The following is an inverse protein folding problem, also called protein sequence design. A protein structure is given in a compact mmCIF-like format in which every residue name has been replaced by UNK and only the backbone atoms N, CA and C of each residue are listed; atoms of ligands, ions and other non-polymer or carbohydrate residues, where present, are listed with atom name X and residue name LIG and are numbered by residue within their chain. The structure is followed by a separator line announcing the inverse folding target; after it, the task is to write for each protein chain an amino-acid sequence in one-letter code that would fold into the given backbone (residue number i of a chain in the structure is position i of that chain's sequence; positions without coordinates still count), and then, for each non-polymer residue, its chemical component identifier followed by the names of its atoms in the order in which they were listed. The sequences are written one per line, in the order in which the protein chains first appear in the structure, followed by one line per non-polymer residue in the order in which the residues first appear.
data_IF_634218336187
#
_entry.id   IF_634218336187
#
_cell.length_a   1.000
_cell.length_b   1.000
_cell.length_c   1.000
_cell.angle_alpha   90.00
_cell.angle_beta   90.00
_cell.angle_gamma   90.00
#
_symmetry.space_group_name_H-M   'P 1'
#
loop_
_entity.id
_entity.type
_entity.pdbx_description
1 polymer ?
#
# COMPACT_ATOMS: atom_id res chain seq x y z
N UNK A 1 -0.60 -11.26 39.52
CA UNK A 1 -1.48 -12.67 39.25
C UNK A 1 -0.22 -13.26 37.88
N UNK A 2 0.33 -14.42 38.30
CA UNK A 2 1.06 -14.90 37.38
C UNK A 2 -0.23 -15.72 36.60
N UNK A 3 0.13 -15.32 35.08
CA UNK A 3 -0.98 -15.44 34.03
C UNK A 3 -0.30 -17.15 33.41
N UNK A 4 0.65 -17.43 33.30
CA UNK A 4 1.15 -18.72 33.17
C UNK A 4 0.08 -20.18 34.90
N UNK A 5 0.18 -19.44 35.31
CA UNK A 5 -0.14 -19.95 36.51
C UNK A 5 -1.88 -19.96 36.62
N UNK A 6 -2.31 -18.92 36.08
CA UNK A 6 -3.75 -18.88 35.61
C UNK A 6 -4.01 -19.77 34.44
N UNK A 7 -3.43 -19.63 33.38
CA UNK A 7 -3.98 -20.47 32.46
C UNK A 7 -3.46 -21.58 32.52
N UNK A 8 -2.65 -22.28 32.90
CA UNK A 8 -2.59 -23.95 33.74
C UNK A 8 -4.22 -24.22 35.09
N UNK A 9 -4.26 -23.01 35.68
CA UNK A 9 -5.28 -23.69 36.62
C UNK A 9 -6.49 -23.51 36.17
N UNK A 10 -7.34 -22.75 34.92
CA UNK A 10 -8.13 -22.17 34.44
C UNK A 10 -8.92 -23.16 33.13
N UNK A 11 -7.74 -23.21 32.41
CA UNK A 11 -7.63 -24.05 31.05
C UNK A 11 -8.60 -23.03 30.25
N UNK A 12 -8.18 -22.11 29.83
CA UNK A 12 -9.87 -21.09 28.90
C UNK A 12 -9.35 -21.45 27.83
N UNK A 13 -11.14 -21.91 27.27
CA UNK A 13 -10.97 -21.90 25.67
C UNK A 13 -10.62 -20.89 24.76
N UNK A 14 -10.64 -19.77 25.37
CA UNK A 14 -10.33 -18.41 24.31
C UNK A 14 -9.03 -17.82 25.88
N UNK A 15 -8.32 -17.19 25.05
CA UNK A 15 -7.53 -15.81 26.22
C UNK A 15 -7.57 -14.80 25.51
N UNK A 16 -7.64 -13.52 25.67
CA UNK A 16 -7.54 -12.31 25.11
C UNK A 16 -7.05 -11.39 25.92
N UNK A 17 -5.84 -10.42 24.97
CA UNK A 17 -5.20 -9.34 25.70
C UNK A 17 -5.73 -8.04 25.19
N UNK A 18 -5.48 -7.27 25.85
CA UNK A 18 -5.71 -6.02 25.24
C UNK A 18 -3.89 -5.42 24.84
N UNK A 19 -4.18 -5.01 23.84
CA UNK A 19 -2.78 -3.95 23.33
C UNK A 19 -2.77 -3.01 23.66
N UNK A 20 -3.44 -2.22 24.21
CA UNK A 20 -3.35 -0.95 25.12
C UNK A 20 -3.02 -1.44 26.52
N UNK A 21 -2.49 -0.33 26.95
CA UNK A 21 -1.76 0.09 28.71
C UNK A 21 -2.52 1.10 29.28
N UNK A 22 -2.61 0.37 30.51
CA UNK A 22 -3.16 1.39 31.32
C UNK A 22 -2.75 1.41 32.80
N UNK A 23 -3.34 2.26 33.63
CA UNK A 23 -2.34 2.46 34.36
C UNK A 23 -3.16 1.25 35.91
N UNK A 24 -4.21 1.83 35.51
CA UNK A 24 -5.07 1.06 36.46
C UNK A 24 -6.35 0.06 35.71
N UNK A 25 -5.59 -1.12 35.47
CA UNK A 25 -6.72 -1.97 34.30
C UNK A 25 -7.36 -3.05 34.90
N UNK A 26 -7.95 -3.34 36.26
CA UNK A 26 -8.99 -3.13 36.85
C UNK A 26 -10.23 -2.27 37.00
N UNK A 27 -9.84 -1.10 36.87
CA UNK A 27 -10.62 -0.49 37.02
C UNK A 27 -12.08 -0.04 36.27
N UNK A 28 -13.37 -0.33 36.62
CA UNK A 28 -14.84 -0.44 36.08
C UNK A 28 -15.04 0.22 34.32
N UNK A 29 -14.37 1.24 34.59
CA UNK A 29 -15.08 2.70 33.65
C UNK A 29 -13.25 2.76 32.72
N UNK A 30 -13.21 3.25 31.70
CA UNK A 30 -12.15 3.10 30.51
C UNK A 30 -11.67 4.63 31.09
N UNK A 31 -12.13 5.04 31.38
CA UNK A 31 -11.67 6.39 32.17
C UNK A 31 -10.68 6.93 32.92
N UNK A 32 -11.56 5.21 33.93
CA UNK A 32 -10.73 5.34 35.51
C UNK A 32 -9.72 4.71 35.82
N UNK A 33 -9.51 3.70 33.84
CA UNK A 33 -8.26 2.90 33.51
C UNK A 33 -7.41 3.57 33.46
N UNK A 34 -7.10 4.75 32.92
CA UNK A 34 -5.79 5.47 33.19
C UNK A 34 -5.06 5.38 31.85
N UNK A 35 -5.68 5.38 30.63
CA UNK A 35 -4.41 4.68 29.67
C UNK A 35 -3.45 5.49 28.98
N UNK A 36 -2.72 4.67 29.12
CA UNK A 36 -1.06 4.94 28.87
C UNK A 36 -0.09 4.86 27.24
N UNK A 37 -0.98 3.96 26.48
CA UNK A 37 -0.49 3.89 24.92
C UNK A 37 -1.00 2.33 24.72
N UNK A 38 -1.08 2.47 23.47
CA UNK A 38 -1.36 1.24 22.96
C UNK A 38 0.37 0.66 21.77
N UNK A 39 0.19 -0.21 21.62
CA UNK A 39 1.20 -0.97 20.57
C UNK A 39 0.40 -0.38 19.57
N UNK A 40 1.06 -0.33 18.07
CA UNK A 40 0.73 -0.24 16.61
C UNK A 40 0.48 -1.39 16.14
N UNK A 41 -1.13 -1.79 16.13
CA UNK A 41 -1.19 -3.48 15.28
C UNK A 41 -1.98 -3.60 13.86
N UNK A 42 -1.05 -4.16 13.34
CA UNK A 42 -2.46 -4.54 11.74
C UNK A 42 -2.55 -5.89 11.92
N UNK A 43 -4.05 -5.67 11.56
CA UNK A 43 -4.81 -7.27 11.59
C UNK A 43 -5.38 -7.32 10.30
N UNK A 44 -4.63 -8.90 9.50
CA UNK A 44 -4.98 -8.77 8.37
C UNK A 44 -5.93 -9.35 8.33
N UNK A 45 -6.91 -10.07 7.80
CA UNK A 45 -7.99 -11.35 7.50
C UNK A 45 -8.53 -11.40 6.33
N UNK A 46 -8.29 -12.68 6.31
CA UNK A 46 -8.49 -13.26 4.51
C UNK A 46 -9.92 -13.53 4.03
N UNK A 47 -10.93 -13.01 4.96
CA UNK A 47 -12.32 -12.61 5.01
C UNK A 47 -12.83 -11.52 3.86
N UNK A 48 -11.85 -10.81 4.03
CA UNK A 48 -12.14 -9.06 3.29
C UNK A 48 -11.14 -8.91 1.98
N UNK A 49 -10.53 -10.47 1.89
CA UNK A 49 -10.26 -10.03 0.38
C UNK A 49 -10.93 -10.32 -0.87
N UNK A 50 -11.17 -10.06 -1.93
CA UNK A 50 -11.81 -9.71 -3.05
C UNK A 50 -11.66 -11.71 -3.50
N UNK A 51 -13.07 -11.98 -3.75
CA UNK A 51 -13.34 -13.52 -4.12
C UNK A 51 -12.98 -14.39 -3.12
N UNK A 52 -12.73 -13.93 -1.38
CA UNK A 52 -12.85 -15.08 -0.30
C UNK A 52 -13.59 -16.33 -0.77
N UNK A 53 -14.97 -15.87 -0.86
CA UNK A 53 -15.90 -16.82 -1.00
C UNK A 53 -15.50 -18.42 -1.91
N UNK A 54 -14.75 -17.93 -2.50
CA UNK A 54 -14.25 -18.96 -3.72
C UNK A 54 -12.82 -19.24 -3.81
N UNK A 55 -12.32 -18.84 -2.69
CA UNK A 55 -11.16 -19.49 -2.37
C UNK A 55 -10.61 -20.65 -1.61
N UNK A 56 -9.52 -21.96 -2.06
CA UNK A 56 -9.82 -22.93 -0.68
C UNK A 56 -9.00 -22.21 0.53
N UNK A 57 -9.15 -23.05 1.93
CA UNK A 57 -8.22 -22.50 2.60
C UNK A 57 -7.11 -21.97 2.48
N UNK A 58 -5.75 -22.90 1.75
CA UNK A 58 -4.57 -22.77 1.50
C UNK A 58 -4.71 -21.68 0.62
N UNK A 59 -5.51 -21.28 -0.38
CA UNK A 59 -5.17 -19.83 -1.36
C UNK A 59 -5.68 -18.60 -0.62
N UNK A 60 -6.50 -18.56 0.81
CA UNK A 60 -6.60 -17.65 1.45
C UNK A 60 -5.16 -17.55 1.76
N UNK A 61 -5.07 -18.28 2.87
CA UNK A 61 -3.48 -17.93 3.60
C UNK A 61 -2.53 -17.65 3.07
N UNK A 62 -2.20 -18.28 1.73
CA UNK A 62 -1.18 -17.83 0.96
C UNK A 62 -1.31 -16.26 0.74
N UNK A 63 -2.63 -15.83 0.31
CA UNK A 63 -2.56 -14.58 -0.58
C UNK A 63 -2.58 -13.34 1.06
N UNK A 64 -2.89 -13.85 1.94
CA UNK A 64 -3.18 -13.21 2.87
C UNK A 64 -1.49 -12.97 3.36
N UNK A 65 -0.74 -13.80 3.98
CA UNK A 65 0.47 -13.73 3.66
C UNK A 65 1.59 -12.71 3.07
N UNK A 66 1.30 -12.95 1.51
CA UNK A 66 1.74 -12.05 1.05
C UNK A 66 1.03 -10.28 1.00
N UNK A 67 -0.12 -10.42 1.47
CA UNK A 67 -0.60 -9.24 1.79
C UNK A 67 -0.25 -8.53 3.31
N UNK A 68 0.65 -9.34 3.85
CA UNK A 68 0.91 -8.95 4.92
C UNK A 68 2.78 -9.22 4.76
N UNK A 69 3.24 -9.31 4.26
CA UNK A 69 4.45 -9.39 3.31
C UNK A 69 4.47 -8.21 2.68
N UNK A 70 3.97 -7.61 1.93
CA UNK A 70 3.73 -6.14 1.28
C UNK A 70 3.71 -5.14 2.67
N UNK A 71 2.99 -5.60 3.38
CA UNK A 71 2.84 -4.07 4.34
C UNK A 71 4.18 -4.22 4.94
N UNK A 72 4.67 -4.85 5.70
CA UNK A 72 6.25 -5.48 6.61
C UNK A 72 7.09 -4.95 5.33
N UNK A 73 7.23 -5.25 4.33
CA UNK A 73 8.54 -5.20 3.58
C UNK A 73 8.45 -3.60 3.11
N UNK A 74 6.84 -3.11 2.91
CA UNK A 74 6.92 -1.91 1.70
C UNK A 74 6.59 -0.81 2.63
N UNK A 75 5.78 -1.05 4.10
CA UNK A 75 5.29 0.00 4.80
C UNK A 75 6.03 -0.05 6.21
N UNK A 76 5.90 -0.89 6.84
CA UNK A 76 6.82 -0.64 8.20
C UNK A 76 8.05 -0.71 7.75
N UNK A 77 8.56 -1.60 7.52
CA UNK A 77 10.37 -1.21 7.59
C UNK A 77 10.91 -0.52 6.15
N UNK A 78 10.15 -0.53 5.29
CA UNK A 78 10.79 0.38 4.11
C UNK A 78 9.91 2.24 4.33
N UNK A 79 9.11 2.52 4.52
CA UNK A 79 8.73 3.79 4.59
C UNK A 79 8.31 4.14 5.65
N UNK A 80 7.74 3.65 6.93
CA UNK A 80 7.55 4.25 8.27
C UNK A 80 9.79 3.86 8.60
N UNK A 81 10.21 3.16 8.81
CA UNK A 81 11.98 3.01 8.96
C UNK A 81 11.58 2.06 10.27
N UNK A 82 10.73 0.92 10.84
CA UNK A 82 10.98 0.25 11.44
C UNK A 82 12.24 -0.63 11.07
N UNK A 83 12.79 -1.65 12.08
CA UNK A 83 13.86 -2.05 11.74
C UNK A 83 13.04 -3.78 11.81
N UNK A 84 13.30 -4.61 11.18
CA UNK A 84 12.70 -6.01 11.48
C UNK A 84 12.51 -6.76 12.82
N UNK A 85 13.53 -6.22 14.24
CA UNK A 85 13.31 -7.10 15.13
C UNK A 85 12.43 -6.13 16.38
N UNK A 86 12.00 -5.20 15.72
CA UNK A 86 10.98 -3.73 16.05
C UNK A 86 9.17 -4.22 15.55
N UNK A 87 8.96 -5.65 14.50
CA UNK A 87 7.91 -5.62 14.14
C UNK A 87 7.66 -7.23 14.32
N UNK A 88 7.05 -7.60 15.36
CA UNK A 88 6.63 -9.09 15.80
C UNK A 88 5.26 -9.94 14.96
N UNK A 89 5.61 -10.56 14.36
CA UNK A 89 4.26 -11.48 13.38
C UNK A 89 3.54 -12.54 14.03
N UNK A 90 2.58 -12.28 14.25
CA UNK A 90 2.16 -13.58 14.45
C UNK A 90 0.61 -14.02 13.91
N UNK A 91 0.18 -15.42 13.88
CA UNK A 91 -0.79 -16.17 12.80
C UNK A 91 -1.95 -15.56 13.79
N UNK A 92 -3.03 -15.75 13.07
CA UNK A 92 -4.01 -15.53 14.28
C UNK A 92 -5.05 -16.67 14.78
N UNK A 93 -4.37 -17.83 14.47
CA UNK A 93 -4.97 -18.93 14.57
C UNK A 93 -6.02 -19.77 13.68
N UNK A 94 -6.61 -18.49 12.80
CA UNK A 94 -7.39 -18.81 12.02
C UNK A 94 -7.03 -18.17 10.29
N UNK A 95 -7.42 -17.28 9.75
CA UNK A 95 -7.27 -16.87 8.59
C UNK A 95 -6.44 -15.45 8.28
N UNK A 96 -5.93 -15.29 9.44
CA UNK A 96 -5.14 -14.13 9.04
C UNK A 96 -3.72 -13.68 10.01
N UNK A 97 -2.94 -12.46 9.93
CA UNK A 97 -1.67 -12.29 10.39
C UNK A 97 -1.66 -11.03 11.36
N UNK A 98 -1.56 -11.12 12.47
CA UNK A 98 -0.98 -9.40 13.19
C UNK A 98 0.19 -9.41 13.35
N UNK A 99 1.08 -7.57 12.42
CA UNK A 99 2.03 -7.02 12.96
C UNK A 99 1.56 -6.48 14.17
N UNK A 100 2.29 -6.42 14.81
CA UNK A 100 2.56 -5.62 16.47
C UNK A 100 4.07 -5.12 16.12
N UNK A 101 3.74 -3.94 16.21
CA UNK A 101 4.98 -2.49 16.62
C UNK A 101 4.64 -2.08 17.99
N UNK A 102 5.54 -2.94 19.35
CA UNK A 102 5.53 -2.33 20.69
C UNK A 102 6.19 -1.21 21.25
N UNK A 103 7.10 -0.07 20.11
CA UNK A 103 8.09 0.59 20.33
C UNK A 103 7.46 1.55 21.14
N UNK A 104 8.23 2.62 21.62
CA UNK A 104 7.58 3.58 22.53
C UNK A 104 7.50 4.76 21.74
N UNK A 105 7.98 5.07 20.60
CA UNK A 105 7.37 6.73 19.72
C UNK A 105 6.39 5.97 19.25
N UNK A 106 5.73 4.69 19.56
CA UNK A 106 4.38 4.50 18.60
C UNK A 106 2.87 4.25 20.05
N UNK A 107 3.77 4.19 21.02
CA UNK A 107 2.58 3.71 22.31
C UNK A 107 1.44 4.84 22.83
N UNK A 108 2.17 6.40 22.07
CA UNK A 108 1.39 7.48 22.47
C UNK A 108 0.57 7.98 21.59
N UNK A 109 0.55 7.28 20.36
CA UNK A 109 -0.09 7.69 19.02
C UNK A 109 -1.38 7.99 19.52
N UNK A 110 -2.42 8.63 19.19
CA UNK A 110 -3.78 8.93 18.95
C UNK A 110 -4.48 8.28 18.32
N UNK A 111 -5.84 8.63 18.44
CA UNK A 111 -6.77 7.71 17.26
C UNK A 111 -6.73 9.26 15.64
N UNK A 112 -5.67 10.28 15.23
CA UNK A 112 -5.85 10.57 14.54
C UNK A 112 -4.48 10.41 13.72
N UNK A 113 -3.78 9.95 14.48
CA UNK A 113 -2.18 9.64 13.83
C UNK A 113 -2.46 8.46 13.45
N UNK A 114 -3.13 7.50 14.54
CA UNK A 114 -3.14 5.81 13.60
C UNK A 114 -4.30 5.97 12.52
N UNK A 115 -5.13 6.83 12.68
CA UNK A 115 -5.82 6.99 11.17
C UNK A 115 -4.74 7.02 9.72
N UNK A 116 -4.16 8.21 10.27
CA UNK A 116 -3.15 8.56 9.27
C UNK A 116 -2.22 7.37 9.11
N UNK A 117 -2.01 6.50 9.77
CA UNK A 117 -1.13 5.29 9.23
C UNK A 117 -1.96 4.34 8.31
N UNK A 118 -2.79 4.48 8.63
CA UNK A 118 -4.38 3.54 8.25
C UNK A 118 -4.15 3.76 6.48
N UNK A 119 -4.58 4.95 6.45
CA UNK A 119 -5.18 5.35 5.03
C UNK A 119 -3.91 5.71 4.48
N UNK A 120 -2.41 6.26 5.16
CA UNK A 120 -1.10 6.00 4.77
C UNK A 120 -1.30 5.09 3.93
N UNK A 121 -0.93 3.47 4.48
CA UNK A 121 -1.00 2.01 3.70
C UNK A 121 -1.93 1.77 2.96
N UNK A 122 -3.44 2.29 3.11
CA UNK A 122 -4.65 1.95 2.10
C UNK A 122 -4.64 2.83 0.89
N UNK A 123 -3.51 4.16 0.72
CA UNK A 123 -3.55 4.86 -0.11
C UNK A 123 -4.86 5.47 -0.20
N UNK A 124 -6.05 5.54 1.16
CA UNK A 124 -7.03 6.54 1.59
C UNK A 124 -6.80 7.75 1.00
N UNK A 125 -7.34 8.27 0.12
CA UNK A 125 -7.27 9.97 -0.23
C UNK A 125 -6.15 10.33 -1.33
N UNK A 126 -5.67 9.39 -1.62
CA UNK A 126 -4.24 9.59 -2.44
C UNK A 126 -4.90 10.02 -4.04
N UNK A 127 -3.97 11.15 -3.90
CA UNK A 127 -4.65 11.91 -4.95
C UNK A 127 -3.52 11.85 -6.21
N UNK A 128 -3.53 11.39 -7.64
CA UNK A 128 -3.41 10.87 -8.25
C UNK A 128 -2.86 12.00 -9.10
N UNK A 129 -3.45 13.27 -8.87
CA UNK A 129 -2.90 14.48 -9.83
C UNK A 129 -1.48 15.00 -8.77
N UNK A 130 -1.34 14.48 -7.56
CA UNK A 130 0.07 15.07 -6.90
C UNK A 130 1.01 13.70 -7.01
N UNK A 131 0.70 12.62 -7.47
CA UNK A 131 1.51 11.66 -7.35
C UNK A 131 2.06 12.09 -8.93
N UNK A 132 1.63 12.08 -9.90
CA UNK A 132 1.82 12.56 -11.74
C UNK A 132 1.49 13.71 -11.71
N UNK A 133 1.93 14.94 -11.34
CA UNK A 133 1.78 16.28 -11.44
C UNK A 133 1.48 16.63 -13.18
N UNK A 134 0.59 17.50 -13.67
CA UNK A 134 0.75 17.89 -14.85
C UNK A 134 1.80 19.12 -15.21
N UNK A 135 2.32 18.95 -16.26
CA UNK A 135 3.36 19.88 -16.68
C UNK A 135 2.98 20.76 -18.04
N UNK A 136 3.60 21.78 -18.24
CA UNK A 136 2.95 22.45 -19.50
C UNK A 136 4.53 21.99 -20.54
N UNK A 137 4.77 21.31 -21.78
CA UNK A 137 5.66 20.60 -22.73
C UNK A 137 5.38 20.82 -23.51
N UNK A 138 6.15 22.00 -24.54
CA UNK A 138 6.12 22.47 -25.78
C UNK A 138 5.90 21.37 -26.99
N UNK A 139 5.42 21.22 -27.74
CA UNK A 139 5.11 20.37 -28.45
C UNK A 139 5.41 20.51 -29.94
N UNK A 140 5.86 21.72 -30.30
CA UNK A 140 6.26 22.52 -31.69
C UNK A 140 6.11 23.83 -31.60
N UNK A 141 7.20 24.19 -32.36
CA UNK A 141 7.71 25.90 -32.64
C UNK A 141 7.00 26.00 -34.09
N UNK A 142 6.48 27.03 -34.52
CA UNK A 142 5.83 27.67 -35.89
C UNK A 142 6.07 28.75 -35.66
N UNK A 143 6.39 29.27 -36.56
CA UNK A 143 6.87 30.77 -37.39
C UNK A 143 5.44 31.13 -37.97
N UNK A 144 4.82 32.33 -37.57
CA UNK A 144 3.84 33.07 -37.71
C UNK A 144 4.43 34.65 -37.77
N UNK A 145 4.12 35.35 -38.85
CA UNK A 145 4.15 36.39 -39.11
C UNK A 145 5.70 36.74 -38.56
N UNK A 146 6.57 36.21 -38.86
CA UNK A 146 7.83 36.14 -37.86
C UNK A 146 7.84 36.29 -36.97
N UNK A 147 7.17 36.02 -36.08
CA UNK A 147 7.12 35.88 -34.25
C UNK A 147 6.82 34.06 -34.29
N UNK A 148 7.67 33.33 -33.27
CA UNK A 148 7.66 31.98 -33.17
C UNK A 148 6.56 31.72 -31.81
N UNK A 149 5.77 30.87 -32.54
CA UNK A 149 4.53 30.34 -31.37
C UNK A 149 4.88 29.21 -30.92
N UNK A 150 5.26 28.66 -29.96
CA UNK A 150 5.32 26.96 -29.44
C UNK A 150 4.07 27.41 -28.40
N UNK A 151 3.47 25.82 -29.27
CA UNK A 151 2.03 25.25 -28.81
C UNK A 151 2.39 24.40 -27.86
N UNK A 152 2.07 24.70 -26.75
CA UNK A 152 1.97 23.92 -25.26
C UNK A 152 1.04 22.55 -25.22
N UNK A 153 1.36 21.66 -24.87
CA UNK A 153 0.58 20.45 -24.34
C UNK A 153 0.55 20.14 -22.84
N UNK A 154 -0.23 19.87 -21.96
CA UNK A 154 -0.22 19.30 -20.72
C UNK A 154 -0.13 17.66 -20.59
N UNK A 155 0.90 17.19 -20.41
CA UNK A 155 1.19 16.11 -19.94
C UNK A 155 1.78 15.73 -18.70
N UNK A 156 1.69 14.55 -17.88
CA UNK A 156 1.77 14.29 -16.49
C UNK A 156 2.96 13.60 -16.44
N UNK A 157 3.89 14.67 -15.63
CA UNK A 157 5.39 14.21 -15.21
C UNK A 157 5.38 12.82 -14.41
N UNK A 158 5.96 11.69 -14.22
CA UNK A 158 6.53 10.76 -14.10
C UNK A 158 7.46 10.87 -12.93
N UNK A 159 7.27 10.54 -11.72
CA UNK A 159 7.74 10.83 -10.74
C UNK A 159 9.29 10.24 -10.61
N UNK A 160 10.54 11.11 -10.45
CA UNK A 160 11.77 10.64 -10.36
C UNK A 160 11.91 9.29 -9.73
N UNK A 161 13.02 8.55 -10.05
CA UNK A 161 13.37 6.93 -9.41
C UNK A 161 14.12 7.58 -7.57
N UNK A 162 14.49 8.09 -7.88
CA UNK A 162 14.87 8.81 -6.41
C UNK A 162 13.49 9.20 -5.35
N UNK A 163 12.57 9.01 -5.60
CA UNK A 163 11.69 9.69 -4.90
C UNK A 163 11.16 8.57 -3.92
N UNK A 164 10.41 8.80 -2.19
CA UNK A 164 10.07 7.60 -1.75
C UNK A 164 8.36 7.26 -1.88
N UNK A 165 7.47 6.24 -1.37
CA UNK A 165 6.56 6.30 -0.98
C UNK A 165 5.63 6.00 -1.96
N UNK A 166 4.54 6.75 -1.75
CA UNK A 166 3.43 6.14 -3.04
C UNK A 166 4.21 6.67 -4.26
N UNK A 167 4.74 7.75 -4.63
CA UNK A 167 5.70 8.15 -6.05
C UNK A 167 6.57 7.43 -6.12
N UNK A 168 7.30 6.41 -5.49
CA UNK A 168 7.32 5.43 -6.12
C UNK A 168 6.83 3.99 -6.25
N UNK A 169 6.12 4.00 -5.72
CA UNK A 169 5.13 2.60 -5.74
C UNK A 169 4.43 2.83 -7.23
N UNK A 170 3.95 4.17 -7.25
CA UNK A 170 2.85 4.35 -8.58
C UNK A 170 4.31 4.39 -9.71
N UNK A 171 5.15 4.85 -9.54
CA UNK A 171 6.49 4.55 -10.71
C UNK A 171 6.77 3.53 -10.89
N UNK A 172 7.20 2.68 -10.00
CA UNK A 172 7.32 0.83 -10.39
C UNK A 172 5.83 0.75 -10.90
N UNK A 173 4.70 0.06 -10.07
CA UNK A 173 3.75 0.05 -11.02
C UNK A 173 3.22 0.44 -12.11
N UNK A 174 3.46 1.61 -12.70
CA UNK A 174 3.04 2.20 -13.95
C UNK A 174 4.64 1.54 -15.29
N UNK A 175 5.92 1.37 -14.70
CA UNK A 175 6.82 0.43 -15.03
C UNK A 175 6.43 -0.86 -15.51
N UNK A 176 5.95 -1.60 -14.92
CA UNK A 176 5.67 -2.59 -14.89
C UNK A 176 4.28 -3.10 -15.83
N UNK A 177 3.23 -2.01 -15.76
CA UNK A 177 2.58 -1.92 -16.70
C UNK A 177 2.79 -1.26 -17.55
N UNK A 178 3.73 -0.69 -18.49
CA UNK A 178 4.48 -0.37 -19.55
C UNK A 178 5.06 -1.50 -20.09
N UNK A 179 5.77 -2.09 -19.59
CA UNK A 179 6.30 -3.98 -19.63
C UNK A 179 5.44 -4.95 -20.18
N UNK A 180 4.09 -4.90 -19.16
CA UNK A 180 3.28 -6.25 -19.44
C UNK A 180 2.48 -5.38 -20.70
N UNK A 181 2.37 -4.19 -21.02
CA UNK A 181 1.12 -4.28 -22.26
C UNK A 181 2.28 -4.32 -23.66
N UNK A 182 3.59 -3.05 -23.47
CA UNK A 182 4.71 -3.60 -24.73
C UNK A 182 4.57 -5.50 -24.86
N UNK A 183 4.73 -6.20 -23.81
CA UNK A 183 5.13 -7.42 -24.18
C UNK A 183 4.08 -8.96 -24.18
N UNK A 184 3.17 -8.18 -23.70
CA UNK A 184 2.53 -9.90 -23.43
C UNK A 184 1.29 -9.53 -24.88
N UNK A 185 0.57 -10.52 -24.73
CA UNK A 185 -0.46 -10.86 -26.13
C UNK A 185 -1.65 -10.10 -25.59
N UNK A 186 -2.16 -9.51 -26.93
CA UNK A 186 -3.61 -8.49 -26.39
C UNK A 186 -4.41 -9.07 -26.46
N UNK A 187 -4.49 -10.66 -26.11
CA UNK A 187 -5.67 -11.19 -25.72
C UNK A 187 -5.55 -11.21 -23.96
N UNK A 188 -4.42 -12.12 -23.24
CA UNK A 188 -4.25 -11.55 -22.08
C UNK A 188 -4.68 -10.39 -21.44
N UNK A 189 -4.05 -9.50 -21.92
CA UNK A 189 -3.99 -7.80 -21.72
C UNK A 189 -5.80 -6.96 -21.58
N UNK A 190 -6.38 -8.03 -22.56
CA UNK A 190 -8.11 -8.08 -22.26
C UNK A 190 -8.75 -8.71 -21.05
N UNK A 191 -7.91 -9.90 -20.77
CA UNK A 191 -8.12 -10.32 -19.48
C UNK A 191 -7.82 -9.81 -18.39
N UNK A 192 -6.79 -9.01 -18.31
CA UNK A 192 -5.93 -8.98 -16.76
C UNK A 192 -6.19 -7.01 -16.77
N UNK A 193 -7.55 -6.43 -17.84
CA UNK A 193 -7.31 -5.40 -17.86
C UNK A 193 -8.81 -4.78 -18.32
N UNK A 194 -10.01 -5.52 -17.97
CA UNK A 194 -11.20 -5.63 -18.60
C UNK A 194 -12.16 -4.27 -18.64
N UNK A 195 -11.49 -3.44 -18.32
CA UNK A 195 -11.88 -2.13 -18.18
C UNK A 195 -11.44 -1.45 -19.47
N UNK A 196 -10.72 -2.25 -20.19
CA UNK A 196 -10.00 -1.25 -21.34
C UNK A 196 -10.78 -2.26 -22.58
N UNK A 197 -11.43 -1.66 -23.41
CA UNK A 197 -12.04 -2.34 -24.43
C UNK A 197 -11.77 -2.25 -25.93
N UNK A 198 -11.62 -3.50 -26.75
CA UNK A 198 -11.42 -3.51 -28.26
C UNK A 198 -10.21 -2.08 -28.87
N UNK A 199 -10.44 -1.43 -29.58
CA UNK A 199 -9.76 -0.46 -30.09
C UNK A 199 -8.94 0.29 -29.37
N UNK A 200 -9.48 0.52 -27.80
CA UNK A 200 -8.90 1.58 -27.16
C UNK A 200 -7.53 0.89 -27.00
N UNK A 201 -7.57 -0.60 -26.74
CA UNK A 201 -6.08 -1.28 -26.00
C UNK A 201 -5.31 -1.68 -27.22
N UNK A 202 -5.61 -1.95 -28.07
CA UNK A 202 -4.76 -2.02 -29.04
C UNK A 202 -4.08 -0.59 -29.84
N UNK A 203 -4.75 0.15 -29.41
CA UNK A 203 -4.20 1.79 -30.08
C UNK A 203 -3.21 2.21 -28.79
N UNK A 204 -4.07 1.51 -27.29
CA UNK A 204 -2.76 2.06 -26.03
C UNK A 204 -1.96 1.05 -26.37
N UNK A 205 -1.69 0.12 -26.49
CA UNK A 205 -0.32 -1.04 -27.16
C UNK A 205 0.54 -0.42 -28.04
N UNK A 206 0.10 -0.01 -29.13
CA UNK A 206 0.79 0.73 -30.04
C UNK A 206 1.03 1.88 -29.29
N UNK A 207 0.79 2.97 -29.14
CA UNK A 207 1.19 4.30 -28.74
C UNK A 207 2.16 4.07 -27.41
N UNK A 208 1.91 3.19 -26.43
CA UNK A 208 3.12 2.56 -25.18
C UNK A 208 4.32 2.12 -26.04
N UNK A 209 4.44 1.21 -26.91
CA UNK A 209 5.69 0.37 -27.70
C UNK A 209 5.93 1.80 -28.50
N UNK A 210 4.94 2.88 -28.87
CA UNK A 210 6.05 3.70 -29.78
C UNK A 210 6.81 4.97 -28.70
N UNK A 211 6.05 4.84 -27.73
CA UNK A 211 6.57 5.93 -26.33
C UNK A 211 7.38 5.45 -25.12
N UNK A 212 7.54 3.78 -25.65
CA UNK A 212 8.27 3.48 -24.47
C UNK A 212 9.89 3.73 -24.73
N UNK A 213 10.35 3.72 -25.75
CA UNK A 213 11.74 4.41 -25.83
C UNK A 213 11.99 5.53 -25.27
N UNK A 214 11.22 6.68 -25.70
CA UNK A 214 10.84 8.06 -25.55
C UNK A 214 10.68 8.21 -23.76
N UNK A 215 10.20 7.53 -22.46
CA UNK A 215 9.70 7.32 -21.25
C UNK A 215 10.94 7.08 -20.85
N UNK A 216 11.92 5.72 -21.54
CA UNK A 216 12.56 5.46 -20.29
C UNK A 216 13.70 6.07 -20.90
N UNK A 217 14.61 6.66 -21.94
CA UNK A 217 15.10 7.57 -22.45
C UNK A 217 15.52 8.93 -21.71
N UNK A 218 14.23 9.09 -21.26
CA UNK A 218 13.87 10.66 -20.79
C UNK A 218 13.99 10.54 -19.08
N UNK A 219 14.18 9.27 -18.28
CA UNK A 219 13.88 9.31 -16.93
C UNK A 219 15.68 8.46 -16.67
N UNK A 220 16.54 8.12 -17.11
CA UNK A 220 17.81 7.54 -17.27
C UNK A 220 19.13 8.92 -17.94
N UNK A 221 18.27 10.20 -17.51
CA UNK A 221 19.32 11.27 -16.88
C UNK A 221 19.15 12.35 -16.25
#
# INVERSE_FOLDING_TARGET
ADLRAMLYSKVPSHCYYSTAYYRKPGAPTMEEKEWLGAELIFDLDADHLEGAAEMSYEEMLERIREEMAKLVDSFLLGDLGFSEDQVHLTFSGGRGYHAHVPEENVLTLGPHERREIVDYVTASGLNIDWVFPYSKVATSQIVVNGNVRTNVAKDRLIPPADTGGWRLRMRRGLMELVDDVCDQDPKYLRAAYPSMKGRALDKAQEDVRRSRRIMFEKNTM
#
